data_IF_189072706373
#
_entry.id   IF_189072706373
#
_cell.length_a   1.000
_cell.length_b   1.000
_cell.length_c   1.000
_cell.angle_alpha   90.00
_cell.angle_beta   90.00
_cell.angle_gamma   90.00
#
_symmetry.space_group_name_H-M   'P 1'
#
loop_
_entity.id
_entity.type
_entity.pdbx_description
1 polymer ?
#
# COMPACT_ATOMS: atom_id res chain seq x y z
N UNK A 1 -10.51 43.66 -30.54
CA UNK A 1 -10.34 42.60 -30.70
C UNK A 1 -10.06 41.88 -29.37
N UNK A 2 -11.01 41.12 -28.98
CA UNK A 2 -10.36 40.46 -27.87
C UNK A 2 -9.17 39.84 -27.46
N UNK A 3 -8.21 39.74 -26.45
CA UNK A 3 -6.93 39.08 -26.33
C UNK A 3 -7.45 38.15 -25.87
N UNK A 4 -6.37 36.91 -27.03
CA UNK A 4 -6.23 35.21 -27.05
C UNK A 4 -6.21 34.99 -25.46
N UNK A 5 -7.54 34.25 -25.33
CA UNK A 5 -7.48 33.75 -23.62
C UNK A 5 -6.14 32.75 -23.33
N UNK A 6 -5.57 32.87 -22.52
CA UNK A 6 -4.77 32.43 -21.73
C UNK A 6 -6.09 31.05 -21.07
N UNK A 7 -5.72 30.10 -21.82
CA UNK A 7 -6.47 28.81 -21.03
C UNK A 7 -5.95 28.84 -19.58
N UNK A 8 -6.44 29.86 -18.16
CA UNK A 8 -6.11 28.95 -16.76
C UNK A 8 -6.69 27.75 -16.77
N UNK A 9 -6.09 26.71 -16.53
CA UNK A 9 -6.22 25.74 -16.15
C UNK A 9 -6.95 25.62 -14.86
N UNK A 10 -7.79 26.14 -14.76
CA UNK A 10 -8.23 26.62 -13.73
C UNK A 10 -9.66 25.45 -13.18
N UNK A 11 -9.22 23.97 -13.62
CA UNK A 11 -9.72 22.95 -13.32
C UNK A 11 -9.46 22.17 -11.84
N UNK A 12 -9.37 23.00 -10.49
CA UNK A 12 -9.85 22.38 -9.40
C UNK A 12 -10.55 21.14 -9.34
N UNK A 13 -10.42 20.16 -10.54
CA UNK A 13 -10.60 18.76 -10.51
C UNK A 13 -10.11 17.66 -10.42
N UNK A 14 -9.54 17.43 -9.07
CA UNK A 14 -8.65 16.49 -9.18
C UNK A 14 -8.31 15.27 -10.32
N UNK A 15 -7.50 16.07 -11.32
CA UNK A 15 -6.80 15.35 -12.51
C UNK A 15 -6.96 13.95 -11.76
N UNK A 16 -7.13 12.34 -11.85
CA UNK A 16 -7.20 11.18 -11.32
C UNK A 16 -5.40 10.79 -12.06
N UNK A 17 -4.33 11.44 -11.62
CA UNK A 17 -3.11 11.27 -12.04
C UNK A 17 -2.70 10.00 -11.05
N UNK A 18 -3.45 8.78 -11.52
CA UNK A 18 -2.92 7.30 -11.18
C UNK A 18 -2.05 6.67 -12.06
N UNK A 19 -1.49 7.18 -13.13
CA UNK A 19 -0.22 6.96 -13.63
C UNK A 19 0.77 7.98 -13.45
N UNK A 20 1.87 7.74 -12.88
CA UNK A 20 2.90 9.06 -12.74
C UNK A 20 4.13 9.02 -13.63
N UNK A 21 3.98 8.37 -15.41
CA UNK A 21 4.81 8.09 -16.43
C UNK A 21 3.73 8.27 -17.66
N UNK A 22 4.51 8.52 -18.52
CA UNK A 22 4.56 8.44 -20.02
C UNK A 22 4.50 7.18 -20.88
N UNK A 23 4.74 6.73 -20.05
CA UNK A 23 4.92 5.14 -20.20
C UNK A 23 3.88 3.95 -19.25
N UNK A 24 3.08 3.29 -19.97
CA UNK A 24 2.45 2.02 -19.25
C UNK A 24 2.07 1.11 -19.96
N UNK A 25 2.11 -0.04 -19.56
CA UNK A 25 1.79 -1.43 -20.39
C UNK A 25 0.59 -1.79 -19.79
N UNK A 26 -0.44 -2.32 -20.39
CA UNK A 26 -2.60 -2.27 -20.35
C UNK A 26 -2.38 -3.84 -20.90
N UNK A 27 -3.08 -4.53 -20.40
CA UNK A 27 -3.41 -5.67 -20.69
C UNK A 27 -4.56 -6.13 -20.26
N UNK A 28 -5.43 -7.16 -20.92
CA UNK A 28 -6.84 -7.77 -20.80
C UNK A 28 -6.45 -9.08 -19.59
N UNK A 29 -7.36 -8.70 -18.61
CA UNK A 29 -7.48 -9.75 -17.78
C UNK A 29 -8.93 -10.44 -17.28
N UNK A 30 -8.74 -11.56 -16.74
CA UNK A 30 -10.10 -12.18 -16.06
C UNK A 30 -10.17 -12.08 -14.78
N UNK A 31 -11.20 -11.04 -14.66
CA UNK A 31 -12.08 -11.20 -12.66
C UNK A 31 -12.13 -12.62 -12.98
N UNK A 32 -12.11 -12.42 -11.52
CA UNK A 32 -13.04 -14.33 -10.90
C UNK A 32 -14.55 -13.21 -10.68
N UNK A 33 -15.42 -14.90 -10.85
CA UNK A 33 -16.68 -14.03 -10.11
C UNK A 33 -16.69 -13.95 -9.00
N UNK A 34 -17.59 -12.89 -8.58
CA UNK A 34 -18.04 -12.64 -7.48
C UNK A 34 -17.12 -11.48 -6.78
N UNK A 35 -15.89 -10.73 -7.42
CA UNK A 35 -15.14 -10.27 -7.00
C UNK A 35 -15.00 -9.15 -6.05
N UNK A 36 -16.12 -8.73 -5.63
CA UNK A 36 -16.85 -7.43 -5.47
C UNK A 36 -16.84 -6.02 -6.43
N UNK A 37 -17.55 -5.00 -6.14
CA UNK A 37 -16.81 -3.78 -7.12
C UNK A 37 -15.81 -3.40 -6.48
N UNK A 38 -14.51 -3.39 -7.94
CA UNK A 38 -13.25 -2.51 -7.67
C UNK A 38 -13.15 -1.40 -8.84
N UNK A 39 -12.53 -0.37 -7.79
CA UNK A 39 -12.66 0.93 -8.55
C UNK A 39 -10.83 1.18 -9.17
N UNK A 40 -10.84 1.29 -10.41
CA UNK A 40 -9.24 2.22 -11.09
C UNK A 40 -8.82 2.23 -9.90
N UNK A 41 -7.15 1.79 -9.88
CA UNK A 41 -6.28 2.04 -8.73
C UNK A 41 -6.58 0.86 -8.10
N UNK A 42 -6.73 -0.20 -7.93
CA UNK A 42 -7.56 -1.26 -6.78
C UNK A 42 -6.28 -2.14 -7.48
N UNK A 43 -5.31 -2.66 -6.31
CA UNK A 43 -4.06 -3.52 -6.28
C UNK A 43 -4.68 -4.88 -6.69
N UNK A 44 -3.93 -5.71 -7.23
CA UNK A 44 -4.53 -7.23 -7.82
C UNK A 44 -3.55 -8.54 -7.45
N UNK A 45 -4.34 -9.21 -6.75
CA UNK A 45 -3.66 -10.40 -7.26
C UNK A 45 -4.06 -11.49 -7.41
N UNK A 46 -3.37 -12.60 -8.72
CA UNK A 46 -3.99 -13.69 -9.17
C UNK A 46 -4.17 -15.02 -8.39
N UNK A 47 -5.39 -15.26 -8.27
CA UNK A 47 -6.01 -16.02 -7.64
C UNK A 47 -5.73 -17.39 -7.55
N UNK A 48 -5.23 -17.86 -8.86
CA UNK A 48 -3.81 -19.28 -9.59
C UNK A 48 -3.99 -18.97 -10.47
N UNK A 49 -2.40 -19.11 -10.65
CA UNK A 49 -1.87 -19.21 -12.03
C UNK A 49 -2.03 -20.20 -13.26
N UNK A 50 -2.55 -21.11 -12.83
CA UNK A 50 -3.23 -21.83 -14.09
C UNK A 50 -4.47 -21.81 -14.47
N UNK A 51 -5.28 -20.75 -13.43
CA UNK A 51 -7.05 -20.46 -13.74
C UNK A 51 -6.68 -19.11 -14.45
N UNK A 52 -6.06 -18.12 -14.01
CA UNK A 52 -5.62 -16.80 -14.92
C UNK A 52 -6.58 -16.15 -14.56
N UNK A 53 -7.31 -16.29 -13.54
CA UNK A 53 -8.28 -15.42 -12.56
C UNK A 53 -7.58 -14.30 -11.66
N UNK A 54 -8.19 -13.09 -11.69
CA UNK A 54 -7.74 -11.98 -11.23
C UNK A 54 -8.65 -11.41 -9.67
N UNK A 55 -8.30 -11.34 -8.57
CA UNK A 55 -9.38 -10.31 -7.56
C UNK A 55 -8.27 -9.28 -6.92
N UNK A 56 -9.07 -8.99 -5.79
CA UNK A 56 -8.24 -7.60 -5.17
C UNK A 56 -7.07 -8.32 -4.41
N UNK A 57 -6.19 -7.64 -4.17
CA UNK A 57 -5.10 -8.35 -3.34
C UNK A 57 -5.82 -8.64 -1.66
N UNK A 58 -5.22 -9.49 -1.31
CA UNK A 58 -6.24 -10.16 0.00
C UNK A 58 -4.72 -9.47 0.96
N UNK A 59 -5.84 -8.39 1.55
CA UNK A 59 -4.78 -8.19 2.95
C UNK A 59 -3.69 -8.93 3.69
N UNK A 60 -3.85 -10.32 4.49
CA UNK A 60 -2.63 -10.68 4.79
C UNK A 60 -1.80 -11.08 3.52
N UNK A 61 -1.77 -11.26 2.49
CA UNK A 61 -1.28 -11.41 1.09
C UNK A 61 -0.15 -10.85 0.20
N UNK A 62 0.41 -10.06 0.53
CA UNK A 62 1.12 -8.58 0.19
C UNK A 62 1.78 -8.88 -0.83
N UNK A 63 2.78 -9.67 -0.94
CA UNK A 63 3.72 -10.77 -1.48
C UNK A 63 3.22 -10.89 -2.76
N UNK A 64 1.45 -11.26 -2.94
CA UNK A 64 1.28 -11.88 -4.21
C UNK A 64 0.50 -10.16 -4.90
N UNK A 65 0.11 -9.37 -4.98
CA UNK A 65 0.66 -8.25 -5.76
C UNK A 65 1.00 -8.45 -7.26
N UNK A 66 0.24 -7.79 -8.00
CA UNK A 66 0.49 -8.58 -9.17
C UNK A 66 0.76 -7.28 -10.72
N UNK A 67 -0.82 -6.63 -10.19
CA UNK A 67 -1.00 -5.59 -11.34
C UNK A 67 -2.34 -4.54 -10.57
N UNK A 68 -2.28 -3.54 -11.68
CA UNK A 68 -3.02 -2.75 -10.61
C UNK A 68 -4.50 -2.52 -11.84
N UNK A 69 -5.46 -2.40 -11.06
CA UNK A 69 -6.91 -2.12 -12.07
C UNK A 69 -7.16 -1.04 -12.79
N UNK A 70 -7.52 -1.23 -14.16
CA UNK A 70 -7.13 0.57 -15.02
C UNK A 70 -8.43 0.58 -15.49
N UNK A 71 -9.65 0.08 -14.94
CA UNK A 71 -10.97 0.61 -15.27
C UNK A 71 -11.73 -0.19 -13.88
N UNK A 72 -13.05 0.64 -13.61
CA UNK A 72 -13.81 0.57 -12.86
C UNK A 72 -14.93 -1.14 -12.96
N UNK A 73 -14.63 -1.67 -12.06
CA UNK A 73 -15.92 -2.80 -12.45
C UNK A 73 -16.98 -2.88 -11.28
N UNK A 74 -18.20 -3.25 -11.77
CA UNK A 74 -19.14 -4.15 -11.09
C UNK A 74 -18.90 -5.59 -10.58
N UNK A 75 -19.79 -5.59 -9.50
CA UNK A 75 -19.25 -7.41 -8.91
C UNK A 75 -20.23 -8.11 -9.85
N UNK A 76 -20.34 -9.00 -10.42
CA UNK A 76 -21.06 -10.11 -10.77
C UNK A 76 -20.47 -11.61 -10.66
N UNK A 77 -21.34 -12.07 -10.84
CA UNK A 77 -21.64 -13.57 -10.71
C UNK A 77 -20.97 -14.55 -11.61
N UNK A 78 -20.61 -13.80 -12.64
CA UNK A 78 -19.87 -14.36 -14.09
C UNK A 78 -18.56 -13.95 -13.45
N UNK A 79 -17.48 -14.66 -14.23
CA UNK A 79 -16.39 -14.31 -14.43
C UNK A 79 -16.12 -12.86 -15.77
N UNK A 80 -15.59 -11.60 -15.17
CA UNK A 80 -15.85 -10.61 -16.12
C UNK A 80 -14.36 -10.24 -16.88
N UNK A 81 -14.34 -9.83 -17.70
CA UNK A 81 -12.82 -8.90 -18.72
C UNK A 81 -12.47 -7.63 -18.29
N UNK A 82 -11.50 -6.86 -17.73
CA UNK A 82 -11.25 -6.05 -17.75
C UNK A 82 -9.64 -6.10 -17.87
N UNK A 83 -9.20 -4.86 -17.94
CA UNK A 83 -7.78 -4.17 -18.45
C UNK A 83 -7.09 -3.94 -16.60
N UNK A 84 -5.22 -4.56 -16.65
CA UNK A 84 -5.14 -3.73 -16.10
C UNK A 84 -3.77 -3.40 -16.48
N UNK A 85 -3.08 -2.72 -15.64
CA UNK A 85 -1.78 -2.34 -15.51
C UNK A 85 -0.76 -3.75 -14.90
N UNK A 86 0.19 -3.46 -15.40
CA UNK A 86 1.96 -4.60 -15.45
C UNK A 86 3.05 -3.74 -15.27
N UNK A 87 2.73 -2.84 -16.17
CA UNK A 87 4.49 -1.88 -16.13
C UNK A 87 3.82 -0.38 -16.55
N UNK A 88 4.75 0.29 -15.32
CA UNK A 88 4.23 1.75 -15.81
C UNK A 88 4.88 2.78 -13.71
N UNK A 89 4.63 3.89 -14.18
CA UNK A 89 4.75 4.08 -12.87
C UNK A 89 3.62 4.63 -12.12
N UNK A 90 3.06 4.51 -10.86
CA UNK A 90 1.95 5.04 -10.39
C UNK A 90 1.70 5.84 -9.01
N UNK A 91 1.01 6.65 -8.80
CA UNK A 91 0.64 7.17 -7.61
C UNK A 91 0.33 6.24 -6.44
N UNK A 92 0.60 6.37 -5.20
CA UNK A 92 0.39 6.00 -4.03
C UNK A 92 -1.17 6.11 -3.44
N UNK A 93 -1.61 7.19 -3.58
CA UNK A 93 -2.65 8.01 -3.07
C UNK A 93 -3.69 7.54 -4.03
N UNK A 94 -3.50 7.52 -4.98
CA UNK A 94 -4.96 6.95 -6.05
C UNK A 94 -5.12 5.49 -5.85
N UNK A 95 -4.22 4.87 -5.31
CA UNK A 95 -4.36 3.22 -5.11
C UNK A 95 -5.17 2.61 -4.01
N UNK A 96 -6.03 1.71 -4.55
CA UNK A 96 -7.03 1.31 -3.62
C UNK A 96 -6.40 -0.06 -2.99
N UNK A 97 -6.48 -0.02 -2.03
CA UNK A 97 -5.58 -1.24 -1.22
C UNK A 97 -6.76 -1.65 -0.49
N UNK A 98 -6.58 -3.12 -0.14
CA UNK A 98 -7.58 -4.14 0.67
C UNK A 98 -7.50 -3.38 2.15
N UNK A 99 -9.07 -3.35 2.51
CA UNK A 99 -9.21 -3.25 3.82
C UNK A 99 -8.34 -4.01 4.55
N UNK A 100 -7.88 -3.51 5.85
CA UNK A 100 -7.54 -4.13 7.24
C UNK A 100 -5.48 -4.58 6.22
N UNK A 101 -5.18 -3.91 5.34
CA UNK A 101 -3.48 -4.21 4.90
C UNK A 101 -2.70 -3.52 6.14
N UNK A 102 -1.89 -4.10 6.94
CA UNK A 102 -0.75 -3.42 7.78
C UNK A 102 0.35 -2.93 6.47
N UNK A 103 1.03 -1.44 7.06
CA UNK A 103 1.84 -1.04 6.62
C UNK A 103 2.97 -1.90 6.47
N UNK A 104 3.10 -3.17 6.88
CA UNK A 104 4.55 -3.95 6.57
C UNK A 104 3.97 -4.68 5.23
N UNK A 105 2.25 -5.21 5.26
CA UNK A 105 1.85 -5.94 4.02
C UNK A 105 2.14 -5.06 3.06
N UNK A 106 1.44 -3.80 2.71
CA UNK A 106 1.38 -2.70 1.92
C UNK A 106 3.06 -2.51 1.25
N UNK A 107 4.22 -2.40 2.47
CA UNK A 107 5.44 -2.49 1.65
C UNK A 107 6.16 -3.73 0.36
N UNK A 108 5.61 -4.92 1.27
CA UNK A 108 5.61 -5.86 0.93
C UNK A 108 5.40 -6.12 -0.66
N UNK A 109 4.13 -5.56 -0.39
CA UNK A 109 3.40 -5.42 -1.68
C UNK A 109 3.76 -4.32 -3.02
N UNK A 110 4.15 -3.68 -2.38
CA UNK A 110 5.07 -2.35 -3.07
C UNK A 110 6.11 -2.70 -3.82
N UNK A 111 7.17 -3.79 -3.04
CA UNK A 111 7.59 -4.56 -3.62
C UNK A 111 7.80 -5.64 -4.60
N UNK A 112 6.60 -6.26 -4.53
CA UNK A 112 6.19 -7.23 -5.24
C UNK A 112 5.78 -6.85 -6.49
N UNK A 113 5.03 -5.28 -6.40
CA UNK A 113 4.93 -4.69 -7.88
C UNK A 113 6.21 -4.04 -8.44
N UNK A 114 7.19 -3.69 -7.86
CA UNK A 114 8.83 -2.92 -8.33
C UNK A 114 9.23 -4.04 -8.98
N UNK A 115 9.30 -5.48 -8.31
CA UNK A 115 9.96 -6.61 -9.11
C UNK A 115 9.49 -7.01 -10.35
N UNK A 116 8.13 -6.39 -10.67
CA UNK A 116 7.53 -6.54 -11.88
C UNK A 116 7.26 -5.20 -13.05
N UNK A 117 7.86 -4.29 -12.76
CA UNK A 117 8.15 -3.25 -13.10
C UNK A 117 6.78 -2.20 -13.06
N UNK A 118 6.49 -2.36 -12.13
CA UNK A 118 5.24 -1.15 -11.64
C UNK A 118 6.06 -0.26 -10.71
N UNK A 119 6.61 0.73 -10.66
CA UNK A 119 7.40 1.50 -9.70
C UNK A 119 5.89 2.57 -9.14
N UNK A 120 5.82 2.28 -7.87
CA UNK A 120 5.23 3.30 -7.61
C UNK A 120 5.65 4.43 -6.88
N UNK A 121 4.99 5.75 -6.91
CA UNK A 121 6.05 6.61 -6.74
C UNK A 121 5.42 7.32 -5.02
N UNK A 122 6.05 6.95 -4.33
CA UNK A 122 6.37 7.11 -2.82
C UNK A 122 6.38 8.72 -2.44
N UNK A 123 6.44 9.64 -3.24
CA UNK A 123 6.89 10.84 -2.93
C UNK A 123 6.10 12.14 -1.96
N UNK A 124 4.84 11.00 -1.69
CA UNK A 124 3.60 11.48 -0.75
C UNK A 124 3.72 10.53 0.36
N UNK A 125 4.74 9.55 0.25
CA UNK A 125 4.55 8.77 1.83
C UNK A 125 6.29 9.72 2.63
N UNK A 126 7.00 10.23 2.07
CA UNK A 126 8.08 11.30 3.08
C UNK A 126 7.82 11.35 4.25
N UNK A 127 6.71 10.85 5.67
CA UNK A 127 6.83 11.10 6.59
C UNK A 127 6.87 10.02 7.04
N UNK A 128 8.20 9.99 7.63
CA UNK A 128 8.72 9.50 9.12
C UNK A 128 8.70 7.75 8.77
N UNK A 129 10.05 7.47 7.85
CA UNK A 129 10.70 6.46 8.30
C UNK A 129 11.05 6.47 10.03
N UNK A 130 9.72 5.72 10.58
CA UNK A 130 9.78 5.42 12.03
C UNK A 130 11.25 3.90 11.95
N UNK A 131 12.52 4.07 12.25
CA UNK A 131 13.09 3.28 12.39
C UNK A 131 13.09 2.92 13.83
N UNK A 132 12.70 1.83 14.37
CA UNK A 132 12.11 1.25 15.90
C UNK A 132 13.83 0.75 15.96
N UNK A 133 14.19 1.55 16.70
CA UNK A 133 15.75 1.36 17.53
C UNK A 133 15.21 0.64 18.73
N UNK A 134 15.02 -0.91 18.65
CA UNK A 134 14.68 -1.72 19.89
C UNK A 134 15.67 -1.06 21.05
N UNK A 135 16.16 -0.21 21.92
CA UNK A 135 16.82 -0.06 23.42
C UNK A 135 16.34 -1.37 24.05
N UNK A 136 17.13 -2.20 24.36
CA UNK A 136 16.99 -3.40 25.38
C UNK A 136 17.33 -2.63 26.71
N UNK A 137 16.37 -2.28 27.32
CA UNK A 137 16.58 -1.90 28.83
C UNK A 137 17.12 -3.07 29.51
N UNK A 138 17.70 -3.16 30.23
CA UNK A 138 18.24 -4.30 30.54
C UNK A 138 18.13 -3.36 32.84
N UNK A 139 17.28 -3.80 32.99
CA UNK A 139 16.59 -3.48 34.60
C UNK A 139 17.96 -4.56 35.67
N UNK A 140 18.65 -3.74 35.97
CA UNK A 140 19.36 -4.55 36.94
C UNK A 140 18.78 -4.28 38.49
N UNK A 141 18.12 -5.62 39.43
CA UNK A 141 17.95 -5.09 40.76
C UNK A 141 18.84 -5.52 41.49
N UNK A 142 19.01 -4.13 41.93
CA UNK A 142 20.28 -4.20 42.98
C UNK A 142 19.36 -4.18 44.26
N UNK A 143 19.44 -5.53 45.29
CA UNK A 143 19.16 -5.62 46.43
C UNK A 143 20.27 -5.15 47.54
N UNK A 144 19.21 -3.81 48.36
CA UNK A 144 20.15 -3.22 49.51
C UNK A 144 19.47 -4.17 50.29
N UNK A 145 20.75 -4.49 51.23
CA UNK A 145 20.49 -4.96 52.92
C UNK A 145 20.69 -3.86 53.56
N UNK A 146 19.32 -4.06 54.70
CA UNK A 146 19.45 -3.07 55.34
C UNK A 146 20.43 -3.64 56.71
N UNK A 147 21.49 -3.15 57.49
CA UNK A 147 22.19 -3.13 58.72
C UNK A 147 22.01 -1.83 59.50
N UNK A 148 21.09 -2.78 60.67
CA UNK A 148 20.59 -1.81 61.79
C UNK A 148 21.64 -1.70 62.64
N UNK A 149 22.29 -0.59 63.04
CA UNK A 149 23.06 -0.56 64.32
C UNK A 149 22.28 0.30 65.73
N UNK A 150 22.37 -0.55 66.48
CA UNK A 150 21.99 -0.16 67.90
C UNK A 150 22.75 0.35 68.69
N UNK A 151 22.93 1.88 68.94
CA UNK A 151 23.12 2.52 69.96
C UNK A 151 22.78 2.25 71.07
N UNK A 152 22.97 1.50 72.30
CA UNK A 152 22.90 1.21 73.88
C UNK A 152 23.72 2.06 74.54
N UNK A 153 22.75 3.50 75.39
CA UNK A 153 23.41 4.36 76.11
C UNK A 153 23.10 3.98 77.68
N UNK A 154 24.21 3.65 78.35
CA UNK A 154 24.57 2.78 79.46
C UNK A 154 24.67 4.44 80.57
N UNK A 155 24.27 4.22 81.64
CA UNK A 155 24.24 5.28 82.84
C UNK A 155 25.63 6.20 83.27
#
# INVERSE_FOLDING_TARGET
>A
MPPYGITENTASGELDQLIASEFHLQREITLKASCGDLVRGTVLEMVSVGGGQWQQLQASNGANARAILAEDVDDDTSTQKAQAYFVGKYRITDMTWPAGITTQQKRTAIVGLQDRGIVIDEAILAVATTTTTTTTTTTTTTTSSTTTTTTTTAP
#
